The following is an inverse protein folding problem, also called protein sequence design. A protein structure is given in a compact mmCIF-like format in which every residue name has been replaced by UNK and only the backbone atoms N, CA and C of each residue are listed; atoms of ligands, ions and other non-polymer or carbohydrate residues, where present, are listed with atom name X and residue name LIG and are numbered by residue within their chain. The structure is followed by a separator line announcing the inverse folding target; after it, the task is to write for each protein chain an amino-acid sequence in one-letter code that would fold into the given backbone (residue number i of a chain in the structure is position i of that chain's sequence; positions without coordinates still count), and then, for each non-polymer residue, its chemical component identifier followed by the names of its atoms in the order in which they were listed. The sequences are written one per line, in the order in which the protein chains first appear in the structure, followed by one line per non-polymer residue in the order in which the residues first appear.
data_IF_944258176334
#
_entry.id   IF_944258176334
#
_cell.length_a   1.000
_cell.length_b   1.000
_cell.length_c   1.000
_cell.angle_alpha   90.00
_cell.angle_beta   90.00
_cell.angle_gamma   90.00
#
_symmetry.space_group_name_H-M   'P 1'
#
loop_
_entity.id
_entity.type
_entity.pdbx_description
1 polymer ?
#
# COMPACT_ATOMS: atom_id res chain seq x y z
N UNK A 1 -5.92 0.20 -6.37
CA UNK A 1 -5.16 -0.64 -7.13
C UNK A 1 -3.57 -0.21 -6.86
N UNK A 2 -2.57 -1.06 -6.67
CA UNK A 2 -1.31 -1.60 -6.71
C UNK A 2 -0.56 -2.29 -7.56
N UNK A 3 0.38 -1.66 -7.96
CA UNK A 3 1.27 -2.74 -8.54
C UNK A 3 3.03 -2.30 -8.45
N UNK A 4 3.76 -3.22 -8.40
CA UNK A 4 4.86 -3.33 -8.41
C UNK A 4 6.08 -3.82 -9.59
N UNK A 5 6.71 -3.31 -9.97
CA UNK A 5 7.81 -3.97 -11.43
C UNK A 5 8.82 -4.40 -10.90
N UNK A 6 9.03 -6.17 -11.58
CA UNK A 6 9.77 -7.04 -11.15
C UNK A 6 10.45 -6.71 -12.75
N UNK A 7 11.51 -7.69 -11.97
CA UNK A 7 13.02 -8.09 -13.56
C UNK A 7 11.80 -9.27 -14.13
N UNK A 8 12.64 -9.78 -15.94
CA UNK A 8 11.88 -10.30 -16.22
C UNK A 8 9.79 -10.56 -16.80
N UNK A 9 9.67 -9.18 -16.61
CA UNK A 9 8.43 -9.42 -16.97
C UNK A 9 7.19 -9.38 -15.96
N UNK A 10 7.57 -9.60 -15.04
CA UNK A 10 7.01 -9.63 -13.54
C UNK A 10 6.70 -8.57 -12.86
N UNK A 11 5.46 -8.57 -12.07
CA UNK A 11 5.24 -7.41 -11.16
C UNK A 11 4.33 -8.06 -9.91
N UNK A 12 4.43 -7.69 -8.72
CA UNK A 12 3.31 -8.30 -7.84
C UNK A 12 2.31 -6.76 -7.72
N UNK A 13 1.16 -7.19 -7.93
CA UNK A 13 0.33 -6.25 -8.02
C UNK A 13 -1.35 -7.11 -7.69
N UNK A 14 -1.92 -5.91 -7.09
CA UNK A 14 -3.52 -6.22 -6.82
C UNK A 14 -4.53 -5.47 -7.56
N UNK A 15 -5.83 -5.85 -7.19
CA UNK A 15 -6.88 -4.41 -7.38
C UNK A 15 -8.00 -5.27 -6.35
N UNK A 16 -8.68 -4.55 -5.53
CA UNK A 16 -9.98 -4.48 -4.89
C UNK A 16 -11.27 -2.90 -5.23
N UNK A 17 -12.30 -4.12 -5.06
CA UNK A 17 -13.19 -2.95 -5.46
C UNK A 17 -14.07 -3.57 -3.75
N UNK A 18 -13.97 -2.27 -2.85
CA UNK A 18 -14.75 -2.43 -2.10
C UNK A 18 -16.48 -1.34 -2.01
N UNK A 19 -17.62 -2.08 -2.11
CA UNK A 19 -18.95 -1.22 -2.62
C UNK A 19 -20.01 -1.85 -1.51
N UNK A 20 -20.46 -0.61 -1.33
CA UNK A 20 -21.73 -1.03 0.01
C UNK A 20 -23.00 -2.01 -0.30
N UNK A 21 -23.73 -3.16 0.19
CA UNK A 21 -24.03 -3.81 -0.38
C UNK A 21 -23.98 -4.71 -0.86
N UNK A 22 -22.22 -4.62 -1.69
CA UNK A 22 -21.82 -6.10 -2.27
C UNK A 22 -20.24 -6.75 -1.81
N UNK A 23 -20.37 -5.97 -0.94
CA UNK A 23 -18.58 -6.26 0.04
C UNK A 23 -17.66 -6.06 -0.61
N UNK A 24 -16.55 -6.46 -0.20
CA UNK A 24 -15.01 -6.72 -0.97
C UNK A 24 -14.96 -7.77 -2.52
N UNK A 25 -14.51 -7.53 -3.53
CA UNK A 25 -14.00 -7.93 -4.22
C UNK A 25 -12.38 -7.96 -4.38
N UNK A 26 -11.70 -8.71 -4.76
CA UNK A 26 -10.64 -9.02 -4.66
C UNK A 26 -10.21 -9.83 -6.42
N UNK A 27 -9.08 -8.88 -7.10
CA UNK A 27 -9.03 -9.65 -8.17
C UNK A 27 -7.79 -11.08 -7.92
N UNK A 28 -8.54 -12.19 -8.94
CA UNK A 28 -8.54 -13.86 -8.69
C UNK A 28 -7.64 -14.43 -8.00
N UNK A 29 -6.11 -13.30 -8.47
CA UNK A 29 -4.82 -14.00 -7.65
C UNK A 29 -4.72 -14.17 -6.08
N UNK A 30 -5.53 -13.34 -5.88
CA UNK A 30 -5.27 -12.70 -4.27
C UNK A 30 -5.96 -14.39 -3.39
N UNK A 31 -5.01 -14.86 -2.75
CA UNK A 31 -3.83 -13.74 -2.12
C UNK A 31 -2.54 -13.93 -2.29
N UNK A 32 -2.22 -14.32 -3.54
CA UNK A 32 -1.34 -14.42 -4.48
C UNK A 32 -0.84 -12.99 -5.26
N UNK A 33 0.14 -12.09 -5.41
CA UNK A 33 0.42 -11.61 -5.99
C UNK A 33 1.14 -11.76 -7.47
N UNK A 34 1.99 -12.25 -7.07
CA UNK A 34 2.64 -12.77 -8.24
C UNK A 34 2.20 -12.70 -9.55
N UNK A 35 1.92 -11.86 -11.05
CA UNK A 35 1.61 -11.77 -12.10
C UNK A 35 2.61 -11.45 -13.41
N UNK A 36 2.12 -12.47 -14.13
CA UNK A 36 3.08 -12.88 -15.26
C UNK A 36 2.91 -11.82 -16.73
N UNK A 37 3.41 -11.70 -17.32
CA UNK A 37 3.50 -10.85 -18.58
C UNK A 37 3.30 -9.17 -18.80
N UNK A 38 3.94 -8.67 -17.79
CA UNK A 38 3.98 -6.87 -17.90
C UNK A 38 4.80 -6.69 -19.09
N UNK A 39 4.59 -5.86 -19.65
CA UNK A 39 5.32 -5.30 -20.74
C UNK A 39 6.83 -4.93 -20.40
N UNK A 40 7.70 -4.39 -21.27
CA UNK A 40 8.90 -3.50 -20.84
C UNK A 40 8.55 -2.49 -19.94
N UNK A 41 8.58 -1.97 -19.13
CA UNK A 41 8.43 -0.90 -18.36
C UNK A 41 6.97 -0.36 -17.86
N UNK A 42 6.09 -1.58 -18.11
CA UNK A 42 4.51 -1.20 -17.80
C UNK A 42 4.52 -1.67 -16.47
N UNK A 43 3.70 -1.08 -15.84
CA UNK A 43 2.78 -0.79 -14.22
C UNK A 43 1.86 -2.11 -14.88
N UNK A 44 1.83 -3.48 -15.00
CA UNK A 44 0.52 -3.97 -15.13
C UNK A 44 0.78 -5.29 -16.12
N UNK A 45 0.04 -6.34 -15.13
CA UNK A 45 -0.57 -7.81 -16.38
C UNK A 45 -1.34 -8.23 -15.29
N UNK A 46 -2.13 -9.81 -15.89
CA UNK A 46 -3.01 -10.52 -16.09
C UNK A 46 -4.63 -9.29 -15.48
N UNK A 47 -4.82 -8.34 -16.65
CA UNK A 47 -5.72 -7.59 -16.76
C UNK A 47 -5.62 -6.05 -15.35
N UNK A 48 -4.75 -6.18 -15.06
CA UNK A 48 -4.40 -4.83 -14.56
C UNK A 48 -3.11 -4.19 -15.03
N UNK A 49 -3.69 -2.82 -15.30
CA UNK A 49 -2.56 -1.64 -16.49
C UNK A 49 -2.63 -0.67 -14.82
N UNK A 50 -1.41 0.42 -14.86
CA UNK A 50 -1.54 1.68 -14.56
C UNK A 50 -0.66 2.37 -15.66
N UNK A 51 -0.72 3.67 -15.76
CA UNK A 51 0.30 3.99 -17.05
C UNK A 51 0.03 5.46 -16.79
N UNK A 52 1.04 6.42 -16.84
CA UNK A 52 1.16 7.18 -16.36
C UNK A 52 0.85 8.02 -17.76
N UNK A 53 0.01 8.89 -18.04
CA UNK A 53 -0.29 9.84 -18.77
C UNK A 53 0.46 11.32 -18.53
N UNK A 54 0.24 12.10 -17.24
CA UNK A 54 1.00 13.00 -17.27
C UNK A 54 1.98 12.79 -15.80
N UNK A 55 3.40 12.68 -16.17
CA UNK A 55 4.47 12.36 -15.13
C UNK A 55 3.93 13.59 -13.56
N UNK A 56 3.54 12.62 -12.54
CA UNK A 56 3.55 13.51 -11.49
C UNK A 56 1.85 14.34 -11.22
N UNK A 57 1.27 14.11 -12.31
CA UNK A 57 -0.03 14.86 -12.40
C UNK A 57 -1.25 13.99 -12.94
N UNK A 58 -1.11 13.01 -13.62
CA UNK A 58 -2.24 12.18 -14.43
C UNK A 58 -1.93 10.69 -14.89
N UNK A 59 -2.79 9.72 -14.36
CA UNK A 59 -2.39 8.64 -14.58
C UNK A 59 -4.10 7.71 -15.04
N UNK A 60 -3.80 6.96 -15.94
CA UNK A 60 -4.73 5.68 -16.34
C UNK A 60 -4.33 4.33 -15.30
N UNK A 61 -6.04 3.84 -15.56
CA UNK A 61 -6.21 3.04 -14.63
C UNK A 61 -7.25 1.90 -15.20
N UNK A 62 -6.33 0.69 -15.30
CA UNK A 62 -7.64 0.01 -16.11
C UNK A 62 -7.74 -1.43 -15.26
N UNK A 63 -8.59 -2.47 -15.49
CA UNK A 63 -8.52 -3.85 -14.93
C UNK A 63 -9.90 -4.63 -15.94
N UNK A 64 -9.15 -5.30 -16.87
CA UNK A 64 -10.25 -6.60 -17.36
C UNK A 64 -10.25 -7.89 -16.55
N UNK A 65 -11.12 -8.63 -15.79
CA UNK A 65 -11.08 -9.75 -15.72
C UNK A 65 -11.52 -10.28 -14.38
N UNK A 66 -11.82 -11.62 -13.97
CA UNK A 66 -12.49 -12.27 -12.75
C UNK A 66 -12.04 -11.80 -11.72
N UNK A 67 -12.96 -11.22 -10.84
CA UNK A 67 -12.55 -10.96 -9.30
C UNK A 67 -13.25 -12.40 -8.18
N UNK A 68 -13.07 -11.98 -7.10
CA UNK A 68 -13.23 -13.00 -5.91
C UNK A 68 -15.15 -12.93 -6.07
N UNK A 69 -15.82 -14.08 -5.90
CA UNK A 69 -17.19 -14.00 -5.60
C UNK A 69 -17.30 -14.62 -7.41
N UNK A 70 -16.57 -14.85 -8.24
CA UNK A 70 -16.61 -15.42 -9.91
C UNK A 70 -17.45 -14.38 -10.74
N UNK A 71 -17.54 -12.75 -10.77
CA UNK A 71 -17.62 -11.94 -11.30
C UNK A 71 -16.68 -10.82 -12.23
N UNK A 72 -17.25 -10.80 -13.43
CA UNK A 72 -16.48 -10.52 -14.24
C UNK A 72 -16.42 -9.00 -14.27
N UNK A 73 -15.35 -8.29 -14.31
CA UNK A 73 -14.95 -6.86 -14.18
C UNK A 73 -14.41 -6.45 -15.22
N UNK A 74 -15.03 -5.04 -15.78
CA UNK A 74 -14.01 -4.22 -16.82
C UNK A 74 -14.08 -3.12 -16.02
N UNK A 75 -13.34 -2.09 -15.54
CA UNK A 75 -12.69 -0.96 -14.63
C UNK A 75 -11.80 0.18 -15.86
N UNK A 76 -11.85 1.41 -15.48
CA UNK A 76 -11.41 2.61 -16.31
C UNK A 76 -11.69 3.71 -15.60
N UNK A 77 -10.57 3.70 -15.44
CA UNK A 77 -10.03 4.99 -14.44
C UNK A 77 -9.00 6.33 -14.80
N UNK A 78 -9.54 7.44 -14.39
CA UNK A 78 -8.13 8.24 -14.42
C UNK A 78 -7.88 8.69 -13.08
N UNK A 79 -7.03 8.83 -12.75
CA UNK A 79 -6.74 9.85 -11.39
C UNK A 79 -5.63 10.73 -11.73
N UNK A 80 -6.35 12.16 -11.20
CA UNK A 80 -5.76 13.47 -11.57
C UNK A 80 -5.32 13.50 -9.69
N UNK A 81 -3.53 14.73 -9.93
CA UNK A 81 -3.67 15.15 -9.09
C UNK A 81 -4.01 16.41 -8.77
N UNK A 82 -4.44 16.62 -7.18
CA UNK A 82 -5.14 17.79 -6.70
C UNK A 82 -4.23 18.47 -5.82
N UNK A 83 -3.20 17.63 -5.48
CA UNK A 83 -2.03 18.25 -4.81
C UNK A 83 -0.73 18.37 -5.04
N UNK A 84 0.36 19.18 -4.73
CA UNK A 84 1.84 18.49 -4.41
C UNK A 84 1.81 17.44 -4.24
N UNK A 85 3.16 16.92 -4.42
CA UNK A 85 3.48 15.66 -4.04
C UNK A 85 4.27 15.92 -2.61
N UNK A 86 4.36 15.01 -1.29
CA UNK A 86 4.77 15.14 0.11
C UNK A 86 6.16 14.09 -0.24
N UNK A 87 7.19 15.07 -0.10
CA UNK A 87 8.54 14.02 -0.07
C UNK A 87 8.97 13.37 1.03
N UNK A 88 9.34 12.32 1.36
CA UNK A 88 9.42 11.38 2.87
C UNK A 88 11.07 11.64 2.64
N UNK A 89 11.57 12.26 2.17
CA UNK A 89 12.88 11.95 2.11
C UNK A 89 13.03 13.48 2.47
N UNK A 90 12.25 14.45 2.12
CA UNK A 90 12.77 16.13 2.31
C UNK A 90 11.84 16.91 3.45
N UNK A 91 10.45 15.93 3.46
CA UNK A 91 9.57 16.96 4.30
C UNK A 91 9.28 16.78 5.72
N UNK A 92 9.32 15.33 5.84
CA UNK A 92 9.51 15.17 7.28
C UNK A 92 9.46 15.77 8.20
N UNK A 93 8.34 15.82 9.62
CA UNK A 93 9.22 16.42 10.77
C UNK A 93 10.33 16.21 11.42
N UNK A 94 11.53 17.09 11.32
CA UNK A 94 13.17 16.51 12.10
C UNK A 94 13.01 16.01 13.19
N UNK A 95 11.96 16.46 14.18
CA UNK A 95 12.19 16.01 15.62
C UNK A 95 11.80 14.94 15.92
N UNK A 96 10.37 14.34 14.85
CA UNK A 96 9.48 13.34 14.67
C UNK A 96 10.62 11.94 14.62
N UNK A 97 11.29 11.91 13.09
CA UNK A 97 12.38 11.46 12.73
C UNK A 97 13.70 10.94 13.72
N UNK A 98 14.19 12.02 14.21
CA UNK A 98 15.24 12.37 15.24
C UNK A 98 14.78 11.53 16.63
N UNK A 99 13.43 11.25 16.93
CA UNK A 99 12.86 10.72 18.12
C UNK A 99 12.79 9.27 17.91
N UNK A 100 12.50 8.66 16.60
CA UNK A 100 12.49 7.58 15.54
C UNK A 100 13.65 6.80 16.11
N UNK A 101 14.95 7.26 15.57
CA UNK A 101 16.18 6.91 15.11
C UNK A 101 16.54 6.72 16.62
N UNK A 102 16.40 7.89 17.74
CA UNK A 102 16.93 7.79 18.88
C UNK A 102 16.79 6.38 19.84
N UNK A 103 15.44 5.65 19.28
CA UNK A 103 14.74 4.87 20.00
C UNK A 103 15.40 3.71 19.55
N UNK A 104 15.96 3.40 19.10
CA UNK A 104 16.45 2.28 18.19
C UNK A 104 17.80 2.00 18.72
N UNK A 105 18.11 0.68 18.93
CA UNK A 105 19.58 0.04 19.20
C UNK A 105 20.42 0.74 18.45
N UNK A 106 21.76 1.46 18.68
CA UNK A 106 22.66 1.46 17.44
C UNK A 106 23.74 0.54 17.70
N UNK A 107 23.96 -0.06 16.69
CA UNK A 107 24.91 -0.70 16.24
C UNK A 107 25.40 -0.33 14.80
N UNK A 108 26.69 -0.95 14.45
CA UNK A 108 27.83 -0.53 13.55
C UNK A 108 26.39 -1.26 12.23
N UNK A 109 26.23 -2.69 12.77
CA UNK A 109 25.36 -2.88 11.34
C UNK A 109 24.10 -2.04 11.13
N UNK A 110 23.40 -1.76 12.77
CA UNK A 110 22.48 -0.60 11.93
C UNK A 110 22.61 0.54 10.92
N UNK A 111 24.23 1.03 11.27
CA UNK A 111 24.26 2.30 10.47
C UNK A 111 24.09 1.83 9.07
N UNK A 112 25.26 0.74 8.98
CA UNK A 112 25.43 -0.12 8.03
C UNK A 112 24.48 -0.13 7.03
N UNK A 113 22.94 -1.02 7.52
CA UNK A 113 22.13 -0.80 6.95
C UNK A 113 21.51 0.27 6.22
N UNK A 114 21.52 1.53 7.67
CA UNK A 114 20.65 2.66 6.80
C UNK A 114 21.50 3.42 5.58
N UNK A 115 22.55 2.96 5.81
CA UNK A 115 23.59 3.40 4.65
C UNK A 115 22.68 2.94 3.52
N UNK A 116 22.38 1.80 2.94
CA UNK A 116 22.16 0.84 1.87
C UNK A 116 20.25 0.62 1.84
N UNK A 117 19.65 1.40 2.65
CA UNK A 117 18.28 1.06 2.99
C UNK A 117 17.29 2.39 2.18
N UNK A 118 17.81 3.07 1.42
CA UNK A 118 17.79 3.95 1.16
C UNK A 118 16.62 4.01 -0.03
N UNK A 119 15.49 4.49 -0.25
CA UNK A 119 13.52 4.33 -0.49
C UNK A 119 13.46 5.43 -0.69
N UNK A 120 13.61 5.89 -1.90
CA UNK A 120 12.58 7.52 -2.18
C UNK A 120 11.12 7.32 -2.22
N UNK A 121 10.13 7.94 -1.46
CA UNK A 121 8.83 7.83 -1.23
C UNK A 121 8.51 9.03 -1.69
N UNK A 122 6.89 9.25 -1.69
CA UNK A 122 6.21 10.24 -1.89
C UNK A 122 4.40 10.17 -2.30
N UNK A 123 3.97 11.15 -1.54
CA UNK A 123 2.30 10.42 -1.37
C UNK A 123 1.52 12.17 -2.11
N UNK A 124 0.56 11.46 -2.67
CA UNK A 124 0.52 12.88 -3.40
C UNK A 124 -1.55 12.00 -3.63
N UNK A 125 -2.13 13.31 -2.81
CA UNK A 125 -3.56 13.66 -3.25
C UNK A 125 -4.41 14.15 -4.64
N UNK A 126 -5.04 13.39 -4.44
CA UNK A 126 -6.03 13.89 -6.14
C UNK A 126 -7.27 12.65 -5.84
N UNK A 127 -8.04 13.15 -7.19
CA UNK A 127 -9.31 12.67 -7.67
C UNK A 127 -9.14 11.52 -8.56
N UNK A 128 -10.09 10.15 -8.31
CA UNK A 128 -10.21 9.00 -9.10
C UNK A 128 -11.32 9.75 -10.07
N UNK A 129 -11.56 9.57 -11.27
CA UNK A 129 -12.87 9.20 -12.17
C UNK A 129 -12.59 8.10 -12.47
N UNK A 130 -13.87 7.42 -11.94
CA UNK A 130 -13.56 5.73 -12.78
C UNK A 130 -15.01 5.56 -13.06
N UNK A 131 -15.13 4.55 -14.27
CA UNK A 131 -16.50 4.11 -15.03
C UNK A 131 -15.86 2.46 -14.46
N UNK A 132 -17.10 1.46 -14.12
CA UNK A 132 -16.44 -0.05 -13.96
C UNK A 132 -17.85 -0.32 -14.39
N UNK A 133 -17.69 -1.73 -14.84
CA UNK A 133 -18.65 -2.96 -15.22
C UNK A 133 -18.59 -4.19 -13.90
N UNK A 134 -19.78 -4.40 -13.11
CA UNK A 134 -19.77 -5.98 -12.26
C UNK A 134 -20.76 -6.76 -12.70
N UNK A 135 -20.41 -7.70 -13.67
CA UNK A 135 -21.28 -8.30 -14.77
C UNK A 135 -21.99 -7.61 -15.50
N UNK A 136 -23.05 -7.09 -15.51
CA UNK A 136 -24.31 -6.11 -16.25
C UNK A 136 -24.74 -5.15 -15.35
N UNK A 137 -24.23 -4.99 -14.14
CA UNK A 137 -24.17 -3.46 -13.52
C UNK A 137 -23.19 -2.46 -13.65
N UNK A 138 -23.35 -0.91 -14.21
CA UNK A 138 -22.62 -0.07 -14.44
C UNK A 138 -22.60 0.69 -13.25
N UNK A 139 -21.60 1.32 -13.17
CA UNK A 139 -20.88 2.20 -11.97
C UNK A 139 -20.11 3.59 -12.41
N UNK A 140 -19.99 4.96 -12.12
CA UNK A 140 -19.53 5.78 -12.02
C UNK A 140 -19.46 6.99 -11.37
N UNK A 141 -18.15 6.78 -10.82
CA UNK A 141 -17.85 7.51 -9.97
C UNK A 141 -16.65 8.18 -9.79
N UNK A 142 -16.72 9.79 -9.45
CA UNK A 142 -15.76 10.77 -8.59
C UNK A 142 -15.69 10.28 -7.82
N UNK A 143 -14.37 10.39 -6.93
CA UNK A 143 -14.12 10.02 -5.36
C UNK A 143 -12.73 10.75 -5.10
N UNK A 144 -12.73 11.32 -3.84
CA UNK A 144 -10.93 11.71 -3.47
C UNK A 144 -10.21 10.48 -2.99
N UNK A 145 -9.47 10.37 -3.45
CA UNK A 145 -8.03 9.40 -3.25
C UNK A 145 -6.69 9.87 -3.06
N UNK A 146 -6.32 9.36 -2.33
CA UNK A 146 -4.42 9.86 -2.93
C UNK A 146 -3.24 8.55 -3.64
N UNK A 147 -2.22 8.62 -4.68
CA UNK A 147 -1.69 7.80 -4.94
C UNK A 147 -0.20 8.01 -4.37
N UNK A 148 0.25 6.81 -3.74
CA UNK A 148 1.31 6.77 -3.19
C UNK A 148 2.58 5.80 -4.23
N UNK A 149 3.82 6.19 -4.00
CA UNK A 149 4.84 5.88 -4.77
C UNK A 149 5.84 5.86 -4.18
N UNK A 150 6.80 4.27 -4.00
CA UNK A 150 8.24 4.21 -3.74
C UNK A 150 8.65 3.67 -5.21
N UNK A 151 10.26 3.99 -4.77
CA UNK A 151 11.49 3.08 -5.48
C UNK A 151 12.86 3.23 -4.89
N UNK A 152 13.43 2.44 -4.86
CA UNK A 152 14.88 2.31 -4.30
C UNK A 152 15.73 1.58 -5.91
N UNK A 153 17.14 1.68 -5.68
CA UNK A 153 17.80 1.39 -5.86
C UNK A 153 18.51 -0.02 -5.46
N UNK A 154 17.78 -1.00 -4.86
CA UNK A 154 17.86 -2.41 -4.17
C UNK A 154 19.30 -3.38 -4.98
N UNK A 155 20.01 -3.16 -4.65
CA UNK A 155 20.83 -4.56 -5.08
C UNK A 155 20.42 -5.45 -4.38
N UNK A 156 20.22 -6.87 -5.01
CA UNK A 156 19.20 -7.82 -4.91
C UNK A 156 19.57 -8.53 -3.42
N UNK A 157 18.80 -8.69 -2.47
CA UNK A 157 18.36 -9.53 -1.27
C UNK A 157 17.92 -8.96 -0.23
N UNK A 158 16.99 -7.53 -0.36
CA UNK A 158 16.08 -7.66 0.74
C UNK A 158 14.84 -7.01 0.39
N UNK A 159 13.84 -7.91 1.39
CA UNK A 159 12.20 -7.47 1.24
C UNK A 159 11.44 -5.78 1.05
N UNK A 160 10.66 -5.56 0.25
CA UNK A 160 10.18 -4.23 -0.33
C UNK A 160 9.09 -3.82 0.45
N UNK A 161 8.55 -2.37 0.57
CA UNK A 161 7.75 -1.82 1.37
C UNK A 161 6.73 -0.73 0.49
N UNK A 162 5.81 -0.78 1.47
CA UNK A 162 4.67 0.39 1.48
C UNK A 162 3.91 1.03 0.16
N UNK A 163 2.71 1.05 0.70
CA UNK A 163 1.80 2.31 1.20
C UNK A 163 0.71 2.46 1.81
N UNK A 164 -0.63 2.75 2.47
CA UNK A 164 0.57 3.90 3.47
C UNK A 164 0.41 3.55 4.87
N UNK A 165 1.58 3.09 5.57
CA UNK A 165 1.74 2.64 6.78
C UNK A 165 2.82 3.96 8.00
N UNK A 166 2.25 3.79 8.68
CA UNK A 166 3.11 3.47 10.11
C UNK A 166 4.38 2.37 9.87
N UNK A 167 5.39 2.53 9.32
CA UNK A 167 5.77 1.64 8.81
C UNK A 167 6.90 1.28 9.68
N UNK A 168 6.71 -0.03 10.43
CA UNK A 168 7.76 -0.64 11.95
C UNK A 168 8.26 -1.44 10.35
N UNK A 169 9.80 -0.89 10.10
CA UNK A 169 10.70 -1.74 9.44
C UNK A 169 11.10 -2.67 10.38
N UNK A 170 11.17 -4.27 9.70
CA UNK A 170 11.26 -5.21 10.70
C UNK A 170 12.64 -5.26 11.78
N UNK A 171 13.09 -3.75 11.83
CA UNK A 171 14.33 -3.78 12.57
C UNK A 171 14.22 -1.60 13.22
N UNK A 172 13.11 -1.45 12.71
CA UNK A 172 12.75 0.48 13.45
C UNK A 172 11.49 -0.15 14.15
N UNK A 173 11.66 -0.31 15.67
CA UNK A 173 10.23 -0.75 16.17
C UNK A 173 9.54 0.48 16.53
N UNK A 174 10.56 1.63 16.03
CA UNK A 174 9.65 2.99 16.35
C UNK A 174 9.83 3.97 15.02
N UNK A 175 8.86 4.00 13.89
CA UNK A 175 8.96 5.24 12.86
C UNK A 175 7.80 5.97 12.80
N UNK A 176 7.68 6.68 13.40
CA UNK A 176 6.16 7.65 13.20
C UNK A 176 6.65 9.28 12.19
N UNK A 177 5.85 8.44 11.25
CA UNK A 177 5.77 9.78 9.75
C UNK A 177 4.46 9.58 9.33
N UNK A 178 3.86 11.02 8.75
CA UNK A 178 2.61 10.92 8.13
C UNK A 178 2.36 12.83 7.79
N UNK A 179 1.39 12.90 7.05
CA UNK A 179 1.23 14.52 6.33
C UNK A 179 -0.23 14.43 6.51
N UNK A 180 -0.77 15.66 6.96
CA UNK A 180 -1.61 16.39 6.77
C UNK A 180 -2.20 17.35 5.70
N UNK A 181 -3.04 17.07 4.67
CA UNK A 181 -3.34 18.25 3.56
C UNK A 181 -4.41 19.04 3.77
N UNK A 182 -4.53 19.97 4.37
CA UNK A 182 -5.57 20.75 4.34
C UNK A 182 -6.45 21.40 3.17
N UNK A 183 -7.97 22.20 2.69
CA UNK A 183 -8.43 22.27 1.96
C UNK A 183 -7.95 23.45 1.73
N UNK A 184 -7.37 24.08 2.29
CA UNK A 184 -6.28 25.58 2.02
C UNK A 184 -5.20 25.52 1.01
N UNK A 185 -4.95 23.90 0.85
CA UNK A 185 -3.63 23.65 0.50
C UNK A 185 -2.46 24.04 1.26
N UNK A 186 -2.81 24.37 2.34
CA UNK A 186 -1.79 24.00 3.32
C UNK A 186 -0.82 22.06 3.57
N UNK A 187 -0.24 22.51 4.09
CA UNK A 187 0.42 20.74 3.72
C UNK A 187 1.20 20.72 5.45
N UNK A 188 0.80 19.80 6.66
CA UNK A 188 1.83 19.58 7.75
C UNK A 188 2.33 18.24 7.86
N UNK A 189 3.90 18.15 8.10
CA UNK A 189 3.96 16.73 8.49
C UNK A 189 3.67 16.21 10.21
N UNK A 190 3.35 15.15 9.80
CA UNK A 190 3.09 15.02 11.40
C UNK A 190 4.13 14.68 12.30
N UNK A 191 3.65 15.33 13.45
CA UNK A 191 4.76 15.92 14.35
C UNK A 191 4.78 15.18 15.64
N UNK A 192 3.61 13.97 16.09
CA UNK A 192 3.80 12.56 17.16
C UNK A 192 2.83 12.19 16.48
N UNK A 193 2.84 10.83 17.28
CA UNK A 193 1.14 9.95 16.82
C UNK A 193 1.44 8.93 18.39
N UNK A 194 0.61 8.87 18.83
CA UNK A 194 0.18 8.01 20.02
C UNK A 194 -0.37 6.82 19.99
N UNK A 195 -0.28 5.73 18.79
CA UNK A 195 -0.75 4.95 18.23
C UNK A 195 0.55 3.82 18.09
N UNK A 196 0.16 3.00 19.26
CA UNK A 196 1.15 2.10 19.85
C UNK A 196 0.98 0.76 18.55
N UNK A 197 2.21 -0.38 18.00
CA UNK A 197 1.58 -1.15 17.12
C UNK A 197 1.53 -2.08 17.87
N UNK A 198 2.57 -1.98 19.46
CA UNK A 198 2.76 -2.98 20.11
C UNK A 198 0.97 -3.77 20.83
N UNK A 199 0.42 -2.36 20.93
CA UNK A 199 -1.12 -2.30 21.90
C UNK A 199 -1.94 -2.99 20.71
N UNK A 200 -1.78 -2.68 19.31
CA UNK A 200 -2.63 -2.37 18.38
C UNK A 200 -2.12 -3.65 17.37
N UNK A 201 -1.26 -4.86 17.22
CA UNK A 201 -0.46 -5.82 16.39
C UNK A 201 0.05 -6.90 16.44
N UNK A 202 0.45 -6.68 17.74
CA UNK A 202 1.56 -7.87 18.44
C UNK A 202 0.30 -8.59 18.71
N UNK A 203 1.31 -9.79 17.96
CA UNK A 203 0.37 -11.26 17.98
C UNK A 203 0.02 -11.53 16.31
N UNK A 204 0.27 -10.75 15.52
CA UNK A 204 -0.10 -10.79 13.98
C UNK A 204 -1.65 -10.92 13.95
N UNK A 205 -2.36 -10.35 15.01
CA UNK A 205 -3.96 -10.05 14.83
C UNK A 205 -4.10 -8.48 14.80
N UNK A 206 -4.81 -7.74 14.13
CA UNK A 206 -4.80 -6.29 13.92
C UNK A 206 -6.40 -5.74 14.29
N UNK A 207 -6.58 -4.45 15.97
CA UNK A 207 -7.93 -4.50 16.06
C UNK A 207 -8.95 -4.18 14.59
N UNK A 208 -10.21 -4.64 14.96
CA UNK A 208 -11.07 -3.92 14.27
C UNK A 208 -11.97 -2.21 14.32
N UNK A 209 -11.65 -2.34 15.88
CA UNK A 209 -12.50 -0.96 16.12
C UNK A 209 -11.24 -0.22 17.18
N UNK A 210 -10.81 1.02 16.85
CA UNK A 210 -9.80 1.29 17.67
C UNK A 210 -9.35 2.87 17.21
N UNK A 211 -8.92 3.51 18.41
CA UNK A 211 -8.28 5.02 18.10
C UNK A 211 -6.96 5.58 18.25
N UNK A 212 -6.47 6.63 18.08
CA UNK A 212 -5.77 7.29 18.01
C UNK A 212 -5.62 8.77 18.06
N UNK A 213 -4.27 9.12 18.61
CA UNK A 213 -3.99 10.64 18.40
C UNK A 213 -2.49 11.00 17.75
N UNK A 214 -2.67 11.97 16.89
CA UNK A 214 -1.54 12.58 16.66
C UNK A 214 -1.73 14.16 16.34
N UNK A 215 -0.42 14.72 16.21
CA UNK A 215 -0.43 16.43 16.06
C UNK A 215 0.06 16.75 14.60
N UNK A 216 -0.62 18.08 13.98
CA UNK A 216 0.40 18.18 12.91
C UNK A 216 -0.08 19.91 12.74
N UNK A 217 1.13 20.75 13.06
CA UNK A 217 0.69 21.75 12.52
C UNK A 217 0.07 22.57 14.00
N UNK A 218 -0.74 23.46 14.18
CA UNK A 218 -0.89 23.93 15.19
C UNK A 218 -2.38 22.75 15.87
N UNK A 219 -2.57 21.76 15.20
CA UNK A 219 -3.83 21.08 15.40
C UNK A 219 -3.57 19.69 16.15
N UNK A 220 -3.98 19.15 17.13
CA UNK A 220 -4.21 17.78 17.74
C UNK A 220 -5.24 17.24 16.98
N UNK A 221 -4.76 16.10 16.66
CA UNK A 221 -6.21 15.32 16.10
C UNK A 221 -7.02 13.87 16.55
N UNK A 222 -7.59 13.88 16.99
CA UNK A 222 -8.18 12.38 17.59
C UNK A 222 -8.78 12.08 16.11
N UNK A 223 -8.51 10.67 16.06
CA UNK A 223 -9.13 9.32 15.16
C UNK A 223 -9.42 8.27 15.98
N UNK A 224 -10.66 7.97 15.26
CA UNK A 224 -11.63 6.95 15.25
C UNK A 224 -11.43 5.76 14.17
N UNK A 225 -11.11 4.40 14.39
CA UNK A 225 -10.92 3.70 12.93
C UNK A 225 -11.55 2.63 12.96
N UNK A 226 -12.60 2.08 12.42
CA UNK A 226 -13.74 1.12 12.10
C UNK A 226 -13.45 0.22 10.95
N UNK A 227 -13.09 -1.13 11.20
CA UNK A 227 -12.13 -1.76 9.61
C UNK A 227 -13.97 -2.41 9.07
N UNK A 228 -14.23 -2.08 7.83
CA UNK A 228 -15.25 -2.88 7.21
C UNK A 228 -15.16 -3.90 6.49
N UNK A 229 -14.14 -3.90 5.34
CA UNK A 229 -13.61 -5.24 4.89
C UNK A 229 -11.97 -5.31 5.53
N UNK A 230 -11.65 -6.46 5.12
CA UNK A 230 -9.96 -6.77 4.92
C UNK A 230 -9.80 -8.00 3.72
N UNK A 231 -8.49 -7.68 3.20
CA UNK A 231 -8.28 -8.93 3.06
C UNK A 231 -6.38 -9.09 3.08
N UNK A 232 -6.57 -10.18 3.18
CA UNK A 232 -5.08 -10.64 3.19
C UNK A 232 -4.26 -11.06 1.73
N UNK A 233 -2.69 -10.69 1.64
CA UNK A 233 -2.33 -10.84 0.72
C UNK A 233 -0.89 -10.85 0.92
N UNK A 234 -0.14 -11.58 0.13
CA UNK A 234 1.65 -11.68 0.57
C UNK A 234 2.00 -11.37 -1.23
N UNK A 235 3.46 -10.52 -0.52
CA UNK A 235 4.27 -10.04 -1.34
C UNK A 235 5.59 -11.03 -0.94
N UNK A 236 6.28 -10.84 -2.47
CA UNK A 236 7.21 -11.87 -2.35
C UNK A 236 7.40 -13.23 -2.71
N UNK A 237 8.46 -13.74 -3.09
CA UNK A 237 8.49 -15.34 -3.85
C UNK A 237 7.77 -16.53 -2.77
N UNK A 238 8.47 -15.86 -1.96
CA UNK A 238 7.87 -17.57 -0.69
C UNK A 238 6.87 -16.87 0.25
N UNK A 239 6.60 -15.68 -0.02
CA UNK A 239 5.24 -14.92 0.57
C UNK A 239 6.28 -14.77 1.95
N UNK A 240 6.74 -13.99 1.89
CA UNK A 240 7.41 -13.82 3.90
C UNK A 240 7.10 -12.33 4.11
N UNK A 241 6.28 -11.72 3.46
CA UNK A 241 5.28 -10.28 3.51
C UNK A 241 4.18 -10.67 3.48
N UNK A 242 3.15 -10.74 4.78
CA UNK A 242 2.09 -10.80 5.14
C UNK A 242 1.07 -9.81 4.90
N UNK A 243 0.16 -9.32 4.10
CA UNK A 243 -0.18 -7.53 4.54
C UNK A 243 -1.48 -8.19 4.71
N UNK A 244 -2.24 -7.32 5.54
CA UNK A 244 -3.71 -7.13 5.47
C UNK A 244 -3.63 -6.12 5.42
N UNK A 245 -4.66 -5.97 4.10
CA UNK A 245 -5.16 -4.92 3.30
C UNK A 245 -6.78 -4.17 4.12
N UNK A 246 -7.06 -3.08 5.35
CA UNK A 246 -7.81 -3.04 5.34
C UNK A 246 -8.70 -1.45 4.64
N UNK A 247 -10.07 -1.98 4.42
CA UNK A 247 -10.97 -0.40 4.10
C UNK A 247 -11.88 -0.14 5.26
N UNK A 248 -11.33 1.29 5.51
CA UNK A 248 -12.13 1.53 6.87
C UNK A 248 -12.97 2.75 6.88
N UNK A 249 -13.83 3.19 7.75
CA UNK A 249 -14.46 4.32 8.04
C UNK A 249 -14.02 5.13 9.30
N UNK A 250 -13.49 5.82 8.79
CA UNK A 250 -12.63 7.17 9.80
C UNK A 250 -13.57 8.17 10.38
N UNK A 251 -13.42 8.32 11.19
CA UNK A 251 -13.56 9.66 12.36
C UNK A 251 -12.41 10.80 12.56
N UNK A 252 -11.91 11.55 12.12
CA UNK A 252 -11.10 12.48 12.36
C UNK A 252 -11.91 13.66 13.12
N UNK A 253 -11.16 13.96 14.30
CA UNK A 253 -12.34 15.14 14.96
C UNK A 253 -13.92 15.48 14.77
N UNK A 254 -13.98 14.50 14.69
CA UNK A 254 -16.10 14.61 14.48
C UNK A 254 -16.02 14.31 12.80
N UNK A 255 -15.28 14.35 11.74
CA UNK A 255 -15.61 14.36 10.90
C UNK A 255 -15.22 13.36 10.16
N UNK A 256 -16.18 12.48 9.77
CA UNK A 256 -16.57 10.86 9.04
C UNK A 256 -15.93 11.14 7.82
N UNK A 257 -14.51 10.08 7.29
CA UNK A 257 -13.96 9.98 6.14
C UNK A 257 -14.15 8.38 6.22
N UNK A 258 -13.56 8.39 4.78
CA UNK A 258 -12.99 6.48 4.70
C UNK A 258 -11.50 6.35 4.36
N UNK A 259 -11.28 5.63 4.42
CA UNK A 259 -9.78 5.03 3.77
C UNK A 259 -9.55 4.00 3.89
N UNK A 260 -7.81 3.46 3.83
CA UNK A 260 -7.38 2.34 3.98
C UNK A 260 -6.51 2.13 5.05
N UNK A 261 -6.34 1.19 5.88
CA UNK A 261 -4.74 0.71 6.47
C UNK A 261 -4.46 -0.34 6.50
N UNK A 262 -3.18 -0.73 6.15
CA UNK A 262 -2.49 -2.19 5.77
C UNK A 262 -1.87 -2.35 7.40
N UNK A 263 -1.78 -3.50 7.42
CA UNK A 263 -0.95 -4.40 8.62
C UNK A 263 0.07 -5.35 7.94
N UNK A 264 1.74 -5.16 8.29
CA UNK A 264 2.42 -5.82 7.39
C UNK A 264 2.81 -6.58 8.58
N UNK A 265 2.75 -8.05 8.29
CA UNK A 265 3.74 -8.96 9.28
C UNK A 265 4.33 -9.77 9.03
N UNK A 266 5.44 -10.37 9.31
CA UNK A 266 6.33 -11.67 8.89
C UNK A 266 5.58 -12.90 8.28
N UNK A 267 5.58 -13.52 7.23
CA UNK A 267 5.31 -14.61 7.58
C UNK A 267 6.18 -15.49 6.87
N UNK A 268 6.32 -16.79 7.50
CA UNK A 268 7.22 -18.25 7.75
C UNK A 268 7.01 -19.16 7.26
N UNK A 269 5.54 -19.39 6.63
CA UNK A 269 4.91 -21.05 5.88
C UNK A 269 5.73 -21.09 5.15
N UNK A 270 6.01 -20.02 3.95
CA UNK A 270 6.74 -20.53 2.58
C UNK A 270 5.16 -19.50 1.32
N UNK A 271 5.36 -19.81 0.33
CA UNK A 271 4.58 -19.92 -0.57
C UNK A 271 3.39 -21.17 -0.89
N UNK A 272 2.36 -21.62 -0.97
CA UNK A 272 1.70 -23.33 -1.27
C UNK A 272 2.48 -23.74 -2.80
N UNK A 273 2.51 -25.02 -2.77
CA UNK A 273 3.17 -25.60 -4.22
C UNK A 273 2.32 -25.47 -5.01
N UNK A 274 0.53 -25.60 -4.45
CA UNK A 274 -0.64 -25.61 -5.38
C UNK A 274 -0.50 -24.09 -6.21
N UNK A 275 -0.52 -23.06 -5.32
CA UNK A 275 -0.55 -21.20 -5.93
C UNK A 275 0.81 -21.70 -7.17
N UNK A 276 1.79 -22.09 -6.62
CA UNK A 276 3.30 -22.05 -7.69
C UNK A 276 2.78 -23.05 -8.76
N UNK A 277 1.77 -24.01 -8.45
CA UNK A 277 1.62 -25.06 -9.39
C UNK A 277 1.68 -24.13 -10.98
N UNK A 278 0.89 -23.08 -11.39
CA UNK A 278 0.20 -22.44 -11.76
C UNK A 278 1.59 -21.64 -12.53
N UNK A 279 2.50 -21.37 -12.26
CA UNK A 279 3.30 -20.52 -12.49
C UNK A 279 4.46 -21.25 -13.85
N UNK A 280 4.94 -19.96 -14.61
CA UNK A 280 5.63 -20.44 -15.80
C UNK A 280 7.05 -21.16 -15.44
N UNK A 281 7.60 -22.10 -16.11
CA UNK A 281 8.56 -22.95 -16.09
C UNK A 281 10.14 -22.29 -15.65
N UNK A 282 9.97 -21.64 -16.19
CA UNK A 282 11.35 -20.42 -16.25
C UNK A 282 11.14 -19.91 -14.83
N UNK A 283 10.23 -18.88 -14.43
CA UNK A 283 10.32 -18.95 -13.21
C UNK A 283 10.48 -19.47 -11.78
N UNK A 284 9.95 -21.18 -11.92
CA UNK A 284 9.88 -22.50 -10.53
C UNK A 284 11.55 -22.33 -11.12
N UNK A 285 12.21 -22.19 -11.72
CA UNK A 285 13.59 -22.65 -12.38
C UNK A 285 14.57 -21.48 -11.59
N UNK A 286 14.41 -20.19 -11.81
CA UNK A 286 14.71 -19.00 -10.77
C UNK A 286 14.61 -19.02 -9.43
N UNK A 287 13.66 -19.78 -8.73
CA UNK A 287 13.26 -20.01 -7.62
C UNK A 287 13.94 -21.26 -7.10
N UNK A 288 14.48 -21.76 -7.85
CA UNK A 288 15.35 -23.32 -7.05
C UNK A 288 14.30 -24.06 -7.05
N UNK A 289 13.38 -24.09 -7.43
CA UNK A 289 11.84 -24.94 -7.37
C UNK A 289 11.79 -26.13 -8.30
N UNK A 290 12.55 -26.68 -9.28
CA UNK A 290 12.83 -27.35 -9.98
C UNK A 290 14.43 -27.43 -10.29
#
# INVERSE_FOLDING_TARGET
MGCERRPLGMCNALFYIALPGKGLLCSRKIPDTVLFGAGNEEFGAEGIKISPVKPMEKWALSYKGEMCKVVNVEFSGEWSATSRYFDFDGELHPAAVIRSIAREPWTKDYFERLKTAHQSHYEQFGTLKCKFTIDEEQFDLELPSFRDHSFARLVVNAPLRVPPHLSAERRQRHLEAGVVALPSGEVYPVEWVDLKLYQHGEGGTAPRDYGFRFKAGDTEYTVQVLVEYESVHYVSEEWEAKMTERFCRFVVNGVPGNGVSEFHYRHREGRPEHVAASDPIWYRKMCHKI
#
